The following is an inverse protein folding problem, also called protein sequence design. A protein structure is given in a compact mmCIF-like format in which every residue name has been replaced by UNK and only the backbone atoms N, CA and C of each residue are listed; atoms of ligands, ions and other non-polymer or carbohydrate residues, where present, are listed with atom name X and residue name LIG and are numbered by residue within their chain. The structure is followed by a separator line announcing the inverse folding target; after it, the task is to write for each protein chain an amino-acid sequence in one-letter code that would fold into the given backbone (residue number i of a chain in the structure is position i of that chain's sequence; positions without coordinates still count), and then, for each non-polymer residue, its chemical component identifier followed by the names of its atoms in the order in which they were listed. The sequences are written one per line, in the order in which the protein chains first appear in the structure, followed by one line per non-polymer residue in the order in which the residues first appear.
data_IF_179887650289
#
_entry.id   IF_179887650289
#
_cell.length_a   1.000
_cell.length_b   1.000
_cell.length_c   1.000
_cell.angle_alpha   90.00
_cell.angle_beta   90.00
_cell.angle_gamma   90.00
#
_symmetry.space_group_name_H-M   'P 1'
#
loop_
_entity.id
_entity.type
_entity.pdbx_description
1 polymer ?
#
# COMPACT_ATOMS: atom_id res chain seq x y z
N UNK A 1 -2.85 -2.83 -16.31
CA UNK A 1 -2.10 -1.31 -16.15
C UNK A 1 -0.68 -1.67 -16.90
N UNK A 2 -0.81 -0.32 -17.96
CA UNK A 2 0.39 -0.16 -18.12
C UNK A 2 1.99 0.27 -17.63
N UNK A 3 2.78 -0.86 -17.71
CA UNK A 3 3.92 -0.70 -17.46
C UNK A 3 4.60 0.54 -17.87
N UNK A 4 4.33 1.35 -18.62
CA UNK A 4 4.45 2.39 -19.68
C UNK A 4 4.52 3.49 -18.69
N UNK A 5 3.27 3.24 -18.34
CA UNK A 5 3.00 4.89 -17.92
C UNK A 5 3.66 4.85 -16.49
N UNK A 6 3.52 3.92 -15.37
CA UNK A 6 4.60 3.75 -14.25
C UNK A 6 6.18 4.11 -14.35
N UNK A 7 6.41 3.60 -15.57
CA UNK A 7 8.07 3.95 -16.05
C UNK A 7 7.98 5.32 -16.37
N UNK A 8 7.22 5.86 -17.20
CA UNK A 8 7.29 7.45 -17.89
C UNK A 8 6.86 7.96 -16.19
N UNK A 9 6.07 7.72 -15.57
CA UNK A 9 6.23 8.59 -13.93
C UNK A 9 7.19 8.70 -13.36
N UNK A 10 7.50 7.39 -12.95
CA UNK A 10 9.42 7.18 -12.35
C UNK A 10 10.09 8.08 -13.03
N UNK A 11 10.62 8.13 -13.93
CA UNK A 11 11.50 8.99 -15.04
C UNK A 11 11.22 10.66 -14.72
N UNK A 12 9.79 10.88 -14.93
CA UNK A 12 9.06 12.25 -14.52
C UNK A 12 9.83 12.86 -13.05
N UNK A 13 9.15 11.70 -12.19
CA UNK A 13 9.60 11.77 -10.44
C UNK A 13 10.85 12.24 -10.45
N UNK A 14 11.67 10.99 -10.79
CA UNK A 14 12.99 11.08 -10.76
C UNK A 14 13.93 12.65 -11.03
N UNK A 15 13.65 13.21 -12.31
CA UNK A 15 13.60 14.28 -13.53
C UNK A 15 13.26 15.51 -12.27
N UNK A 16 12.27 15.41 -11.92
CA UNK A 16 11.54 16.53 -10.72
C UNK A 16 12.31 16.41 -9.35
N UNK A 17 13.15 15.31 -8.80
CA UNK A 17 13.91 15.25 -7.74
C UNK A 17 15.44 15.97 -7.86
N UNK A 18 15.64 15.79 -9.05
CA UNK A 18 16.80 16.22 -9.91
C UNK A 18 16.82 17.91 -10.04
N UNK A 19 15.42 18.34 -9.81
CA UNK A 19 15.02 19.61 -10.50
C UNK A 19 15.19 20.57 -9.04
N UNK A 20 14.57 19.75 -8.24
CA UNK A 20 14.56 20.64 -7.03
C UNK A 20 15.78 20.66 -6.02
N UNK A 21 16.67 19.59 -6.52
CA UNK A 21 17.69 19.81 -5.59
C UNK A 21 18.70 20.84 -6.55
N UNK A 22 18.33 21.09 -7.61
CA UNK A 22 19.16 22.24 -8.49
C UNK A 22 18.95 23.03 -7.98
N UNK A 23 17.64 23.42 -8.30
CA UNK A 23 16.97 24.35 -7.26
C UNK A 23 17.15 24.63 -6.08
N UNK A 24 17.17 24.33 -4.94
CA UNK A 24 17.34 24.78 -3.90
C UNK A 24 19.08 25.20 -4.04
N UNK A 25 19.69 24.88 -4.47
CA UNK A 25 21.22 25.66 -4.79
C UNK A 25 21.03 26.51 -5.76
N UNK A 26 20.06 27.17 -6.42
CA UNK A 26 20.38 27.78 -7.42
C UNK A 26 19.94 28.97 -6.33
N UNK A 27 18.77 29.15 -5.60
CA UNK A 27 18.24 29.67 -4.71
C UNK A 27 19.11 30.07 -3.62
N UNK A 28 19.68 29.09 -3.10
CA UNK A 28 20.71 29.53 -1.87
C UNK A 28 21.85 30.42 -2.13
N UNK A 29 22.29 30.11 -3.43
CA UNK A 29 23.47 31.32 -4.03
C UNK A 29 23.11 32.99 -4.35
N UNK A 30 21.31 32.61 -5.15
CA UNK A 30 20.27 33.97 -4.83
C UNK A 30 20.33 34.94 -3.71
N UNK A 31 21.06 34.31 -2.63
CA UNK A 31 20.71 34.62 -1.17
C UNK A 31 19.26 34.68 -0.66
N UNK A 32 18.47 34.09 -1.38
CA UNK A 32 17.05 33.68 -0.64
C UNK A 32 17.05 32.43 0.92
N UNK A 33 16.55 32.79 1.83
CA UNK A 33 16.31 31.88 3.13
C UNK A 33 16.23 31.04 3.21
N UNK A 34 16.66 30.09 2.02
CA UNK A 34 16.22 28.68 1.95
C UNK A 34 17.13 27.86 1.88
N UNK A 35 17.09 26.96 2.49
CA UNK A 35 18.04 25.18 2.96
C UNK A 35 18.73 24.31 1.92
N UNK A 36 19.79 24.53 1.49
CA UNK A 36 20.49 24.37 0.59
C UNK A 36 20.49 23.03 0.65
N UNK A 37 20.15 21.91 -0.17
CA UNK A 37 20.16 20.54 0.26
C UNK A 37 21.88 20.03 -0.09
N UNK A 38 22.53 20.86 -0.99
CA UNK A 38 23.74 20.17 -1.40
C UNK A 38 24.68 21.18 -0.79
N UNK A 39 24.31 21.53 0.76
CA UNK A 39 25.22 21.62 1.79
C UNK A 39 25.67 20.87 2.72
N UNK A 40 26.74 21.12 3.48
CA UNK A 40 26.98 20.01 4.35
C UNK A 40 26.03 19.46 5.06
N UNK A 41 24.94 20.37 5.74
CA UNK A 41 23.97 20.05 6.50
C UNK A 41 22.61 19.79 5.82
N UNK A 42 22.86 20.00 4.56
CA UNK A 42 21.35 19.66 3.70
C UNK A 42 21.87 17.76 3.41
N UNK A 43 23.04 17.84 2.90
CA UNK A 43 23.84 16.08 2.71
C UNK A 43 23.78 15.39 4.49
N UNK A 44 23.64 15.77 5.67
CA UNK A 44 23.41 15.23 6.91
C UNK A 44 22.04 14.79 7.38
N UNK A 45 20.91 16.13 6.55
CA UNK A 45 19.83 15.68 6.94
C UNK A 45 19.12 14.77 6.20
N UNK A 46 19.37 13.97 4.35
CA UNK A 46 19.23 13.37 4.08
C UNK A 46 19.74 12.13 4.06
N UNK A 47 21.00 11.94 5.00
CA UNK A 47 21.33 10.60 5.75
C UNK A 47 20.61 10.06 6.67
N UNK A 48 20.73 11.07 7.66
CA UNK A 48 19.59 11.08 8.71
C UNK A 48 18.27 10.36 8.20
N UNK A 49 17.27 11.67 7.81
CA UNK A 49 16.08 11.46 6.99
C UNK A 49 15.86 10.21 5.69
N UNK A 50 16.70 9.41 5.78
CA UNK A 50 16.44 8.89 4.28
C UNK A 50 15.93 7.95 4.26
N UNK A 51 15.38 7.58 5.48
CA UNK A 51 14.60 6.02 5.79
C UNK A 51 13.31 6.43 6.10
N UNK A 52 12.98 7.49 6.58
CA UNK A 52 11.70 8.05 6.83
C UNK A 52 11.23 9.07 5.20
N UNK A 53 11.91 9.64 4.80
CA UNK A 53 11.03 10.43 3.49
C UNK A 53 10.69 8.91 2.36
N UNK A 54 11.89 8.05 2.63
CA UNK A 54 11.74 6.89 1.78
C UNK A 54 10.30 5.62 2.08
N UNK A 55 10.40 5.45 3.55
CA UNK A 55 9.06 4.54 4.16
C UNK A 55 8.21 5.42 4.84
N UNK A 56 7.25 6.63 4.29
CA UNK A 56 6.26 7.18 4.83
C UNK A 56 5.34 6.13 5.76
N UNK A 57 5.14 6.60 6.30
CA UNK A 57 3.86 5.80 7.57
C UNK A 57 2.47 4.79 6.60
N UNK A 58 2.17 5.50 5.48
CA UNK A 58 0.91 5.20 4.77
C UNK A 58 1.55 4.23 3.43
N UNK A 59 2.96 3.81 3.21
CA UNK A 59 3.65 2.93 2.32
C UNK A 59 2.91 1.29 2.96
N UNK A 60 3.20 1.02 4.48
CA UNK A 60 2.59 -0.23 4.35
C UNK A 60 1.13 -0.95 3.97
N UNK A 61 0.66 -0.06 4.79
CA UNK A 61 -0.77 -0.05 4.08
C UNK A 61 -0.98 -0.22 2.52
N UNK A 62 -0.06 0.63 2.05
CA UNK A 62 0.01 0.29 0.35
C UNK A 62 0.46 -1.18 0.00
N UNK A 63 1.77 -1.34 0.36
CA UNK A 63 2.18 -2.48 0.03
C UNK A 63 1.09 -3.57 0.38
N UNK A 64 0.08 -3.36 1.86
CA UNK A 64 -0.33 -4.36 1.76
C UNK A 64 -1.62 -4.63 0.89
N UNK A 65 -2.17 -2.95 0.26
CA UNK A 65 -3.02 -3.07 -0.60
C UNK A 65 -2.59 -3.91 -1.58
N UNK A 66 -1.76 -3.59 -1.95
CA UNK A 66 -1.06 -3.72 -3.55
C UNK A 66 -1.42 -5.49 -3.66
N UNK A 67 -0.57 -6.17 -2.35
CA UNK A 67 -0.63 -7.90 -1.97
C UNK A 67 -1.98 -8.26 -2.40
N UNK A 68 -2.68 -7.91 -1.75
CA UNK A 68 -4.21 -8.00 -1.81
C UNK A 68 -4.98 -8.03 -3.24
N UNK A 69 -4.72 -7.10 -3.49
CA UNK A 69 -4.99 -6.58 -5.22
C UNK A 69 -4.93 -7.57 -6.25
N UNK A 70 -3.39 -8.00 -5.56
CA UNK A 70 -2.49 -8.87 -6.91
C UNK A 70 -3.21 -10.50 -6.25
N UNK A 71 -2.95 -10.44 -4.99
CA UNK A 71 -4.05 -11.57 -5.09
C UNK A 71 -5.26 -12.26 -5.66
N UNK A 72 -6.23 -11.02 -5.54
CA UNK A 72 -7.78 -11.20 -6.03
C UNK A 72 -7.33 -11.55 -7.55
N UNK A 73 -6.29 -10.64 -8.21
CA UNK A 73 -5.94 -11.03 -9.67
C UNK A 73 -5.65 -12.32 -10.05
N UNK A 74 -4.84 -12.64 -8.89
CA UNK A 74 -4.21 -14.26 -9.24
C UNK A 74 -4.91 -15.44 -9.03
N UNK A 75 -5.61 -15.30 -7.90
CA UNK A 75 -7.03 -16.74 -8.13
C UNK A 75 -8.13 -16.16 -9.13
N UNK A 76 -7.93 -15.16 -9.52
CA UNK A 76 -9.34 -15.62 -11.11
C UNK A 76 -10.60 -14.97 -10.11
N UNK A 77 -10.82 -14.74 -8.68
CA UNK A 77 -11.96 -14.82 -8.38
C UNK A 77 -13.10 -14.24 -8.71
N UNK A 78 -12.85 -12.93 -8.81
CA UNK A 78 -13.56 -11.85 -9.74
C UNK A 78 -14.19 -12.50 -11.33
N UNK A 79 -13.68 -13.33 -11.42
CA UNK A 79 -13.90 -14.01 -12.94
C UNK A 79 -14.74 -14.91 -12.83
N UNK A 80 -14.34 -15.96 -11.57
CA UNK A 80 -15.22 -17.05 -11.94
C UNK A 80 -16.41 -16.84 -10.71
N UNK A 81 -16.74 -15.34 -10.13
CA UNK A 81 -17.98 -14.82 -9.63
C UNK A 81 -18.97 -14.46 -10.50
N UNK A 82 -18.17 -14.63 -12.04
CA UNK A 82 -19.50 -13.88 -13.11
C UNK A 82 -19.88 -15.00 -13.78
N UNK A 83 -19.35 -16.23 -13.97
CA UNK A 83 -19.28 -17.40 -14.73
C UNK A 83 -20.38 -18.34 -14.44
N UNK A 84 -21.61 -18.35 -14.76
CA UNK A 84 -22.87 -19.74 -15.09
C UNK A 84 -22.44 -20.71 -14.32
N UNK A 85 -21.11 -21.38 -15.50
CA UNK A 85 -20.96 -22.55 -14.34
C UNK A 85 -19.68 -22.53 -14.51
N UNK A 86 -19.60 -23.47 -12.89
CA UNK A 86 -18.78 -23.87 -11.70
C UNK A 86 -18.76 -25.32 -11.58
N UNK A 87 -17.27 -25.55 -11.12
CA UNK A 87 -16.88 -26.70 -10.39
C UNK A 87 -17.25 -27.18 -9.33
N UNK A 88 -17.39 -28.16 -8.86
CA UNK A 88 -17.86 -28.27 -7.57
C UNK A 88 -16.59 -27.82 -6.53
N UNK A 89 -15.40 -27.87 -7.08
CA UNK A 89 -14.67 -27.58 -6.44
C UNK A 89 -14.08 -25.89 -6.12
N UNK A 90 -14.89 -25.50 -7.48
CA UNK A 90 -14.84 -23.89 -7.30
C UNK A 90 -15.76 -23.53 -6.54
N UNK A 91 -17.03 -24.28 -6.73
CA UNK A 91 -18.24 -23.35 -5.08
C UNK A 91 -17.60 -23.84 -4.23
N UNK A 92 -17.08 -25.05 -3.50
CA UNK A 92 -16.51 -25.23 -2.00
C UNK A 92 -15.85 -23.92 -2.17
N UNK A 93 -14.34 -23.60 -2.74
CA UNK A 93 -13.43 -22.88 -2.61
C UNK A 93 -14.54 -21.41 -2.74
N UNK A 94 -15.24 -21.08 -3.30
CA UNK A 94 -16.31 -19.89 -3.30
C UNK A 94 -16.57 -19.36 -1.99
N UNK A 95 -17.36 -20.63 -1.68
CA UNK A 95 -18.27 -20.83 -0.22
C UNK A 95 -16.94 -20.52 0.97
N UNK A 96 -15.80 -21.06 1.15
CA UNK A 96 -15.13 -20.84 1.85
C UNK A 96 -14.33 -19.73 1.59
N UNK A 97 -14.13 -18.77 0.93
CA UNK A 97 -13.45 -17.85 0.73
C UNK A 97 -14.87 -16.93 1.18
N UNK A 98 -15.64 -16.88 0.86
CA UNK A 98 -16.77 -15.83 1.46
C UNK A 98 -17.24 -16.28 3.28
N UNK A 99 -17.07 -17.35 3.28
CA UNK A 99 -17.34 -17.18 4.62
C UNK A 99 -16.20 -16.74 5.44
N UNK A 100 -14.95 -17.13 5.10
CA UNK A 100 -13.68 -16.81 6.00
C UNK A 100 -14.00 -14.99 5.38
N UNK A 101 -14.15 -14.27 4.60
CA UNK A 101 -14.07 -12.85 4.41
C UNK A 101 -15.37 -12.45 5.56
N UNK A 102 -16.44 -12.85 5.63
CA UNK A 102 -17.78 -12.18 6.56
C UNK A 102 -16.99 -13.00 7.56
N UNK A 103 -16.56 -13.74 8.61
CA UNK A 103 -16.21 -13.93 9.52
C UNK A 103 -14.63 -13.07 9.98
N UNK A 104 -14.19 -12.99 9.16
CA UNK A 104 -12.96 -11.50 9.63
C UNK A 104 -13.49 -10.42 9.85
N UNK A 105 -14.49 -10.09 8.93
CA UNK A 105 -15.08 -8.50 8.65
C UNK A 105 -16.06 -8.41 9.76
N UNK A 106 -15.97 -9.40 11.06
CA UNK A 106 -16.61 -9.59 12.03
C UNK A 106 -15.87 -8.17 13.07
N UNK A 107 -15.05 -8.67 13.33
CA UNK A 107 -14.05 -7.79 14.30
C UNK A 107 -13.91 -5.82 13.70
N UNK A 108 -13.90 -5.63 12.59
CA UNK A 108 -13.80 -4.15 11.96
C UNK A 108 -15.42 -3.67 12.08
N UNK A 109 -16.02 -4.70 11.96
CA UNK A 109 -17.56 -3.73 11.78
C UNK A 109 -17.86 -3.48 13.30
N UNK A 110 -17.59 -4.60 14.23
CA UNK A 110 -18.23 -4.22 16.28
C UNK A 110 -18.06 -2.57 16.26
N UNK A 111 -16.85 -2.38 16.06
CA UNK A 111 -16.33 -1.24 16.89
C UNK A 111 -17.63 0.20 16.17
N UNK A 112 -17.97 0.34 15.12
CA UNK A 112 -19.38 0.71 14.65
C UNK A 112 -20.60 0.79 15.17
N UNK A 113 -20.59 -0.83 15.60
CA UNK A 113 -21.90 -0.82 16.90
C UNK A 113 -21.69 -0.40 17.97
N UNK A 114 -20.20 -0.83 18.77
CA UNK A 114 -20.19 -0.61 20.10
C UNK A 114 -19.58 0.39 20.56
N UNK A 115 -19.96 1.58 21.26
CA UNK A 115 -19.67 2.80 21.73
C UNK A 115 -18.42 2.72 22.59
N UNK A 116 -18.39 1.99 22.95
CA UNK A 116 -17.22 1.34 24.04
C UNK A 116 -16.57 0.50 23.69
N UNK A 117 -16.34 0.50 22.57
CA UNK A 117 -14.93 -0.56 21.71
C UNK A 117 -13.56 0.30 21.95
N UNK A 118 -12.51 -0.78 22.85
CA UNK A 118 -11.22 -0.78 22.56
C UNK A 118 -10.58 0.62 21.28
N UNK A 119 -11.22 0.24 19.83
CA UNK A 119 -10.86 0.71 19.10
C UNK A 119 -10.88 2.20 18.58
N UNK A 120 -12.40 2.61 19.34
CA UNK A 120 -12.73 4.08 19.25
C UNK A 120 -11.95 5.32 19.67
N UNK A 121 -11.95 6.11 19.27
CA UNK A 121 -10.68 7.49 20.03
C UNK A 121 -11.27 7.07 21.59
N UNK A 122 -10.38 7.53 22.63
CA UNK A 122 -11.00 8.24 24.21
C UNK A 122 -12.44 9.11 24.22
N UNK A 123 -12.25 9.84 22.80
CA UNK A 123 -13.72 10.70 22.89
C UNK A 123 -14.49 9.66 22.34
N UNK A 124 -15.22 9.03 21.85
CA UNK A 124 -15.46 7.73 21.78
C UNK A 124 -16.02 7.90 20.25
N UNK A 125 -15.51 9.14 19.62
CA UNK A 125 -15.59 9.28 17.98
C UNK A 125 -15.00 8.60 17.43
N UNK A 126 -15.82 8.16 15.78
CA UNK A 126 -14.48 7.00 14.97
C UNK A 126 -13.95 7.65 14.06
N UNK A 127 -13.79 9.12 13.98
CA UNK A 127 -13.06 9.55 12.98
C UNK A 127 -12.28 11.02 13.87
N UNK A 128 -10.85 10.91 14.22
CA UNK A 128 -9.92 9.97 14.01
C UNK A 128 -9.57 8.84 15.38
N UNK A 129 -9.65 7.61 14.98
CA UNK A 129 -9.93 6.84 15.96
C UNK A 129 -8.46 5.73 15.16
N UNK A 130 -7.87 4.83 16.38
CA UNK A 130 -6.89 4.11 15.49
C UNK A 130 -7.84 2.97 14.72
N UNK A 131 -9.35 2.43 15.07
CA UNK A 131 -9.51 1.73 14.23
C UNK A 131 -9.65 2.48 12.83
N UNK A 132 -9.70 3.87 12.62
CA UNK A 132 -9.63 4.64 11.09
C UNK A 132 -8.27 4.35 10.70
N UNK A 133 -7.43 4.77 11.14
CA UNK A 133 -6.23 4.06 10.82
C UNK A 133 -5.39 3.03 10.37
N UNK A 134 -6.18 1.87 11.22
CA UNK A 134 -5.93 -0.04 11.10
C UNK A 134 -6.83 -0.27 9.51
N UNK A 135 -7.92 0.55 9.57
CA UNK A 135 -9.07 -0.29 8.06
C UNK A 135 -8.39 -0.38 6.94
N UNK A 136 -7.14 0.81 6.34
CA UNK A 136 -6.50 -0.08 5.16
C UNK A 136 -6.32 -1.94 4.76
N UNK A 137 -5.39 -1.93 6.30
CA UNK A 137 -4.10 -2.57 6.50
C UNK A 137 -5.25 -3.88 6.74
N UNK A 138 -6.38 -4.02 7.83
CA UNK A 138 -7.28 -4.73 7.87
C UNK A 138 -7.64 -5.15 7.17
N UNK A 139 -8.38 -4.54 6.11
CA UNK A 139 -9.24 -4.80 4.91
C UNK A 139 -8.15 -5.74 3.83
N UNK A 140 -7.10 -5.08 3.83
CA UNK A 140 -6.22 -5.69 2.79
C UNK A 140 -5.54 -7.11 3.54
N UNK A 141 -5.59 -7.43 4.58
CA UNK A 141 -5.08 -8.91 5.37
C UNK A 141 -6.50 -9.80 5.17
N UNK A 142 -7.68 -9.26 5.62
CA UNK A 142 -8.63 -10.14 4.78
C UNK A 142 -9.36 -10.28 3.71
N UNK A 143 -9.30 -10.01 2.53
CA UNK A 143 -8.97 -9.81 1.23
C UNK A 143 -7.58 -10.95 1.05
N UNK A 144 -6.62 -10.73 1.35
CA UNK A 144 -5.32 -11.51 1.50
C UNK A 144 -6.08 -13.09 2.04
N UNK A 145 -6.56 -13.38 2.93
CA UNK A 145 -6.76 -14.62 3.86
C UNK A 145 -8.31 -14.91 3.13
N UNK A 146 -8.80 -14.51 2.84
CA UNK A 146 -10.00 -14.85 2.30
C UNK A 146 -9.52 -15.27 0.77
N UNK A 147 -8.89 -14.54 0.37
CA UNK A 147 -7.91 -15.44 -1.25
C UNK A 147 -7.58 -16.44 -1.19
N UNK A 148 -6.51 -16.66 -0.30
CA UNK A 148 -5.86 -17.95 0.26
C UNK A 148 -6.84 -18.72 0.41
N UNK A 149 -7.65 -18.41 1.34
CA UNK A 149 -9.13 -19.94 1.33
C UNK A 149 -9.41 -20.19 0.37
N UNK A 150 -10.05 -19.34 -0.47
CA UNK A 150 -10.67 -19.88 -1.82
C UNK A 150 -9.54 -20.58 -2.71
N UNK A 151 -8.42 -19.74 -2.94
CA UNK A 151 -7.50 -21.06 -3.72
C UNK A 151 -6.75 -22.45 -3.52
N UNK A 152 -6.97 -22.32 -1.93
CA UNK A 152 -7.04 -23.89 -1.34
C UNK A 152 -7.89 -24.94 -1.18
N UNK A 153 -9.17 -24.42 -1.58
CA UNK A 153 -10.41 -25.36 -1.65
C UNK A 153 -10.75 -25.36 -2.99
N UNK A 154 -10.62 -23.88 -3.71
CA UNK A 154 -10.56 -24.42 -5.22
C UNK A 154 -9.56 -24.99 -6.52
N UNK A 155 -8.26 -24.67 -6.25
CA UNK A 155 -6.99 -25.20 -6.73
C UNK A 155 -6.53 -26.63 -6.42
N UNK A 156 -6.66 -26.99 -5.13
CA UNK A 156 -5.98 -27.91 -3.94
C UNK A 156 -4.62 -27.65 -4.69
N UNK A 157 -3.74 -26.68 -4.64
CA UNK A 157 -2.42 -26.44 -4.40
C UNK A 157 -2.19 -26.71 -2.86
N UNK A 158 -0.92 -27.18 -3.03
CA UNK A 158 -0.09 -27.25 -1.65
C UNK A 158 -0.13 -25.27 -0.85
N UNK A 159 0.05 -25.18 0.49
CA UNK A 159 -0.34 -23.78 1.46
C UNK A 159 0.94 -23.17 0.75
N UNK A 160 2.08 -23.33 1.04
CA UNK A 160 3.45 -22.56 0.61
C UNK A 160 3.40 -21.93 -0.51
N UNK A 161 3.25 -23.06 -1.78
CA UNK A 161 3.21 -23.03 -2.97
C UNK A 161 2.62 -21.89 -3.43
N UNK A 162 1.14 -21.60 -2.43
CA UNK A 162 0.21 -20.85 -3.09
C UNK A 162 0.30 -19.27 -2.47
N UNK A 163 0.42 -19.68 -1.58
CA UNK A 163 0.53 -17.93 -0.51
C UNK A 163 2.11 -17.28 -1.43
N UNK A 164 3.10 -18.03 -1.45
CA UNK A 164 4.52 -17.35 -2.79
C UNK A 164 4.21 -16.61 -3.94
N UNK A 165 2.90 -17.71 -4.52
CA UNK A 165 2.62 -17.12 -5.63
C UNK A 165 1.57 -15.96 -5.72
N UNK A 166 0.82 -15.80 -4.41
CA UNK A 166 0.07 -14.76 -4.12
C UNK A 166 0.61 -13.49 -4.21
N UNK A 167 1.72 -13.54 -3.24
CA UNK A 167 2.79 -12.43 -3.06
C UNK A 167 3.27 -12.26 -3.77
N UNK A 168 4.03 -12.95 -4.59
CA UNK A 168 4.88 -13.06 -6.00
C UNK A 168 4.21 -11.56 -7.20
N UNK A 169 3.01 -12.54 -7.43
CA UNK A 169 1.84 -11.60 -8.43
C UNK A 169 1.72 -9.96 -8.01
N UNK A 170 1.31 -10.13 -6.70
CA UNK A 170 0.99 -8.56 -5.95
C UNK A 170 2.44 -8.02 -6.41
N UNK A 171 3.14 -8.03 -5.41
CA UNK A 171 4.35 -7.04 -5.61
C UNK A 171 4.99 -6.92 -6.71
N UNK A 172 5.41 -7.87 -8.15
CA UNK A 172 5.86 -8.36 -9.08
C UNK A 172 5.28 -7.26 -10.39
N UNK A 173 3.70 -7.38 -9.86
CA UNK A 173 2.57 -6.36 -11.10
C UNK A 173 2.68 -4.92 -10.56
N UNK A 174 2.87 -4.67 -9.27
CA UNK A 174 2.88 -3.16 -8.96
C UNK A 174 4.12 -2.51 -8.29
N UNK A 175 5.19 -3.21 -8.22
CA UNK A 175 6.30 -2.77 -7.79
C UNK A 175 6.75 -1.55 -8.28
N UNK A 176 6.65 -0.74 -9.05
CA UNK A 176 7.17 0.11 -10.16
C UNK A 176 6.21 1.21 -9.69
N UNK A 177 4.94 1.02 -9.20
CA UNK A 177 3.93 2.37 -8.48
C UNK A 177 4.30 1.92 -7.48
N UNK A 178 4.44 1.16 -6.17
CA UNK A 178 5.58 1.56 -5.21
C UNK A 178 6.62 2.48 -4.66
N UNK A 179 7.07 2.24 -5.46
CA UNK A 179 8.67 3.04 -6.21
C UNK A 179 8.34 4.38 -6.44
N UNK A 180 7.64 4.75 -7.37
CA UNK A 180 6.89 5.77 -7.46
C UNK A 180 5.92 6.29 -6.31
N UNK A 181 5.85 6.10 -4.96
CA UNK A 181 5.40 6.45 -3.63
C UNK A 181 5.85 6.66 -3.01
N UNK A 182 7.16 6.49 -3.40
CA UNK A 182 8.37 6.66 -2.62
C UNK A 182 8.97 7.66 -2.92
N UNK A 183 9.45 7.78 -4.38
CA UNK A 183 9.98 8.87 -4.73
C UNK A 183 9.04 10.37 -4.69
N UNK A 184 7.78 10.05 -4.45
CA UNK A 184 7.09 11.43 -4.52
C UNK A 184 6.87 11.79 -2.91
N UNK A 185 6.78 10.55 -2.45
CA UNK A 185 7.14 11.02 -0.61
C UNK A 185 9.05 11.97 -0.82
N UNK A 186 9.62 11.53 -1.16
CA UNK A 186 11.02 11.82 -1.07
C UNK A 186 11.10 13.68 -1.49
N UNK A 187 9.92 13.65 -2.79
CA UNK A 187 10.16 15.08 -3.42
C UNK A 187 9.46 15.77 -2.40
N UNK A 188 8.86 15.39 -1.47
CA UNK A 188 7.91 16.38 -0.98
C UNK A 188 8.58 16.72 0.13
N UNK A 189 9.47 15.95 0.52
CA UNK A 189 10.24 16.15 1.84
C UNK A 189 11.41 16.76 1.77
N UNK A 190 12.25 16.89 0.16
CA UNK A 190 13.18 17.38 -0.11
C UNK A 190 12.77 19.55 -0.25
N UNK A 191 11.27 19.05 -0.89
CA UNK A 191 10.73 20.58 -0.73
C UNK A 191 10.17 21.16 0.15
N UNK A 192 9.74 20.44 1.20
CA UNK A 192 9.60 21.10 2.60
C UNK A 192 10.85 21.71 3.23
N UNK A 193 12.01 20.92 3.37
CA UNK A 193 13.52 20.76 3.58
C UNK A 193 13.93 22.42 3.07
N UNK A 194 13.85 22.54 1.65
CA UNK A 194 14.06 23.36 1.38
C UNK A 194 13.72 25.10 1.73
N UNK A 195 12.13 24.80 1.71
CA UNK A 195 11.26 26.34 1.74
C UNK A 195 11.05 26.77 3.52
N UNK A 196 11.63 25.33 4.18
CA UNK A 196 11.89 25.84 5.81
C UNK A 196 11.11 25.36 6.68
#
# INVERSE_FOLDING_TARGET
MNKTIASLLCTLLLSLLLIAVIASWVMAVMGMEVHNVLSPEGYRWICLHALECLTPSYLAPCIALVISVGCLHYSGVVSMMRRKRRTVNENLGLIAGTTAFLVLSCPIIVPVFKINSALRSVTGQLIPSPWFHSLPSSLSLIVFLSTLCYCLFARKERFYRTVGSLVSTGVSRYALWLVDLSLLNFLIEIVKYTLG
#
